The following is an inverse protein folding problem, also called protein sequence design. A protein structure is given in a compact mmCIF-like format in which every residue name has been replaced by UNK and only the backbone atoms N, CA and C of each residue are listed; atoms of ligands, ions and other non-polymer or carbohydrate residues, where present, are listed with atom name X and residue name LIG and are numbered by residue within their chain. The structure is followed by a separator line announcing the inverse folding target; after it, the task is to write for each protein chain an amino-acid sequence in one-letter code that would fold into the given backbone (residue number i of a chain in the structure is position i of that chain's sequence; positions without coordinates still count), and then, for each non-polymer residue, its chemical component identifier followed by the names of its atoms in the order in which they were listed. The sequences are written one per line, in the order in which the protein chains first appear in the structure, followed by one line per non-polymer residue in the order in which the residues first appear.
data_IF_621544381898
#
_entry.id   IF_621544381898
#
_cell.length_a   1.000
_cell.length_b   1.000
_cell.length_c   1.000
_cell.angle_alpha   90.00
_cell.angle_beta   90.00
_cell.angle_gamma   90.00
#
_symmetry.space_group_name_H-M   'P 1'
#
loop_
_entity.id
_entity.type
_entity.pdbx_description
1 polymer ?
#
# COMPACT_ATOMS: atom_id res chain seq x y z
N UNK A 1 30.48 9.78 41.18
CA UNK A 1 29.32 10.72 41.78
C UNK A 1 28.15 10.11 40.62
N UNK A 2 27.84 9.07 40.17
CA UNK A 2 26.76 8.64 38.82
C UNK A 2 25.29 9.60 39.61
N UNK A 3 24.79 10.34 38.73
CA UNK A 3 23.39 10.76 38.69
C UNK A 3 22.46 10.07 38.09
N UNK A 4 21.77 9.70 39.29
CA UNK A 4 20.60 8.69 38.86
C UNK A 4 19.53 9.30 38.60
N UNK A 5 19.74 9.45 36.70
CA UNK A 5 18.12 9.87 36.38
C UNK A 5 16.72 9.14 37.15
N UNK A 6 16.22 9.92 37.89
CA UNK A 6 14.77 9.20 38.50
C UNK A 6 13.91 9.74 36.64
N UNK A 7 13.25 8.45 35.96
CA UNK A 7 12.49 8.59 35.35
C UNK A 7 11.14 9.37 35.82
N UNK A 8 11.05 10.19 35.84
CA UNK A 8 9.53 10.86 36.67
C UNK A 8 8.55 10.83 35.70
N UNK A 9 7.48 9.47 35.27
CA UNK A 9 6.50 9.56 34.90
C UNK A 9 5.32 10.94 35.45
N UNK A 10 5.07 11.64 34.79
CA UNK A 10 4.32 12.69 35.03
C UNK A 10 2.56 11.69 34.99
N UNK A 11 2.01 11.71 35.81
CA UNK A 11 0.71 11.31 36.18
C UNK A 11 0.06 12.29 35.28
N UNK A 12 -0.96 11.97 34.16
CA UNK A 12 -2.02 12.43 34.03
C UNK A 12 -2.95 12.83 34.62
N UNK A 13 -3.39 14.12 35.14
CA UNK A 13 -4.34 14.83 35.93
C UNK A 13 -5.67 14.68 35.21
N UNK A 14 -6.14 14.12 36.53
CA UNK A 14 -7.89 13.56 36.20
C UNK A 14 -8.54 14.97 35.84
N UNK A 15 -8.43 15.49 34.61
CA UNK A 15 -9.11 16.24 34.13
C UNK A 15 -9.46 15.86 32.46
N UNK A 16 -8.50 14.98 31.94
CA UNK A 16 -8.39 14.59 30.33
C UNK A 16 -9.06 13.69 30.42
N UNK A 17 -10.87 13.73 30.23
CA UNK A 17 -11.79 12.95 29.44
C UNK A 17 -11.03 12.54 28.01
N UNK A 18 -10.46 11.60 28.24
CA UNK A 18 -10.10 10.63 27.07
C UNK A 18 -11.28 10.78 25.27
N UNK A 19 -11.16 11.32 24.49
CA UNK A 19 -11.77 11.41 23.52
C UNK A 19 -12.45 10.22 22.65
N UNK A 20 -13.31 9.89 22.97
CA UNK A 20 -13.54 8.87 22.04
C UNK A 20 -13.66 9.16 20.62
N UNK A 21 -13.13 8.61 19.77
CA UNK A 21 -12.84 8.11 18.58
C UNK A 21 -13.90 7.42 17.74
N UNK A 22 -14.66 8.04 16.77
CA UNK A 22 -15.77 6.84 16.18
C UNK A 22 -15.28 7.19 14.55
N UNK A 23 -14.26 5.96 13.90
CA UNK A 23 -13.73 6.49 12.40
C UNK A 23 -14.50 6.70 11.24
N UNK A 24 -14.32 7.11 10.33
CA UNK A 24 -14.89 7.51 9.10
C UNK A 24 -14.85 6.11 7.86
N UNK A 25 -15.63 5.58 8.08
CA UNK A 25 -15.90 4.36 6.69
C UNK A 25 -15.52 4.82 5.57
N UNK A 26 -15.06 4.25 4.51
CA UNK A 26 -14.50 4.26 3.22
C UNK A 26 -15.11 3.39 2.80
N UNK A 27 -16.38 3.15 2.02
CA UNK A 27 -16.90 1.81 1.24
C UNK A 27 -16.31 1.65 -0.57
N UNK A 28 -15.05 1.79 -0.64
CA UNK A 28 -14.66 1.46 -2.02
C UNK A 28 -14.79 -0.13 -2.61
N UNK A 29 -15.00 0.21 -3.73
CA UNK A 29 -15.40 -1.27 -4.23
C UNK A 29 -14.31 -2.38 -4.14
N UNK A 30 -12.99 -2.10 -3.76
CA UNK A 30 -12.05 -3.17 -3.55
C UNK A 30 -11.85 -3.14 -1.96
N UNK A 31 -13.30 -2.81 -1.48
CA UNK A 31 -13.23 -3.40 0.42
C UNK A 31 -13.57 -4.87 0.68
N UNK A 32 -12.66 -5.04 1.48
CA UNK A 32 -13.57 -6.39 2.35
C UNK A 32 -15.21 -6.00 3.09
N UNK A 33 -15.88 -7.35 2.75
CA UNK A 33 -17.02 -6.97 2.98
C UNK A 33 -17.84 -7.36 4.32
N UNK A 34 -16.51 -7.40 5.37
CA UNK A 34 -16.93 -7.80 6.39
C UNK A 34 -15.90 -7.93 7.54
N UNK A 35 -14.33 -8.05 7.04
CA UNK A 35 -13.38 -7.98 8.15
C UNK A 35 -13.35 -6.47 8.59
N UNK A 36 -13.67 -5.67 8.46
CA UNK A 36 -13.70 -4.37 9.56
C UNK A 36 -14.95 -4.24 10.53
N UNK A 37 -15.88 -4.65 10.32
CA UNK A 37 -17.09 -5.38 11.09
C UNK A 37 -17.09 -6.07 11.62
N UNK A 38 -15.98 -7.76 11.56
CA UNK A 38 -16.00 -8.78 12.45
C UNK A 38 -15.01 -7.91 13.50
N UNK A 39 -13.81 -7.62 13.02
CA UNK A 39 -12.86 -6.70 14.26
C UNK A 39 -13.80 -5.66 15.27
N UNK A 40 -14.44 -4.77 14.50
CA UNK A 40 -16.04 -4.24 15.50
C UNK A 40 -16.74 -5.13 16.81
N UNK A 41 -16.92 -6.43 15.94
CA UNK A 41 -17.86 -7.54 16.42
C UNK A 41 -19.52 -6.55 16.53
N UNK A 42 -19.53 -6.21 14.98
CA UNK A 42 -21.22 -5.84 14.60
C UNK A 42 -21.39 -6.64 13.14
N UNK A 43 -22.61 -6.58 12.84
CA UNK A 43 -22.74 -7.09 11.23
C UNK A 43 -22.37 -6.52 10.40
N UNK A 44 -22.08 -7.25 9.45
CA UNK A 44 -21.63 -6.27 8.22
C UNK A 44 -22.52 -5.05 7.60
N UNK A 45 -22.23 -4.12 7.17
CA UNK A 45 -22.84 -2.93 6.78
C UNK A 45 -24.12 -3.41 5.46
N UNK A 46 -23.77 -4.46 4.24
CA UNK A 46 -23.95 -4.44 3.41
C UNK A 46 -23.03 -4.29 1.89
N UNK A 47 -22.42 -3.37 2.55
CA UNK A 47 -21.56 -2.49 1.22
C UNK A 47 -19.96 -3.18 1.48
N UNK A 48 -19.48 -3.17 0.41
CA UNK A 48 -17.95 -3.05 0.42
C UNK A 48 -17.44 -2.20 1.95
N UNK A 49 -16.26 -2.52 2.45
CA UNK A 49 -15.69 -1.72 3.55
C UNK A 49 -13.75 -1.96 3.44
N UNK A 50 -13.41 -0.72 3.14
CA UNK A 50 -12.40 -0.69 2.02
C UNK A 50 -11.27 0.01 3.21
N UNK A 51 -11.74 1.23 3.79
CA UNK A 51 -10.74 1.74 4.83
C UNK A 51 -12.06 2.43 5.83
N UNK A 52 -11.21 2.24 7.30
CA UNK A 52 -11.58 3.06 8.77
C UNK A 52 -10.40 4.00 8.73
N UNK A 53 -11.55 5.47 8.67
CA UNK A 53 -10.34 6.66 8.84
C UNK A 53 -10.45 6.80 10.27
N UNK A 54 -9.40 7.27 11.30
CA UNK A 54 -8.95 7.12 12.61
C UNK A 54 -8.05 9.26 12.13
N UNK A 55 -8.86 10.08 12.39
CA UNK A 55 -8.17 11.19 12.31
C UNK A 55 -9.08 12.76 11.83
N UNK A 56 -8.80 13.85 11.53
CA UNK A 56 -9.00 15.24 11.05
C UNK A 56 -8.87 15.70 9.65
N UNK A 57 -8.75 14.43 8.70
CA UNK A 57 -8.94 14.77 7.15
C UNK A 57 -10.57 15.55 7.08
N UNK A 58 -9.98 16.40 6.53
CA UNK A 58 -11.23 17.25 6.00
C UNK A 58 -12.70 17.02 5.45
N UNK A 59 -12.50 15.90 4.29
CA UNK A 59 -13.27 14.99 3.49
C UNK A 59 -14.17 14.19 4.42
N UNK A 60 -13.20 13.48 5.69
CA UNK A 60 -13.68 12.25 6.18
C UNK A 60 -12.91 12.62 7.74
N UNK A 61 -13.45 13.30 8.45
CA UNK A 61 -13.13 13.51 10.21
C UNK A 61 -13.64 12.66 11.13
N UNK A 62 -13.36 11.90 11.74
CA UNK A 62 -13.83 11.09 12.85
C UNK A 62 -14.45 11.94 13.70
N UNK A 63 -15.41 11.15 14.44
CA UNK A 63 -17.10 11.68 15.18
C UNK A 63 -16.21 11.68 16.45
N UNK A 64 -16.54 12.72 17.31
CA UNK A 64 -16.61 12.94 18.85
C UNK A 64 -17.72 12.76 19.17
N UNK A 65 -17.40 13.18 20.91
CA UNK A 65 -18.60 13.67 21.71
C UNK A 65 -19.02 15.16 21.22
N UNK A 66 -17.97 15.86 21.14
CA UNK A 66 -18.29 17.45 21.14
C UNK A 66 -18.22 17.83 19.24
N UNK A 67 -18.58 16.58 18.07
CA UNK A 67 -18.29 16.90 17.10
C UNK A 67 -17.55 16.48 16.34
N UNK A 68 -16.89 16.91 14.70
CA UNK A 68 -16.16 16.59 13.85
C UNK A 68 -15.10 16.57 14.32
N UNK A 69 -13.59 15.77 14.46
CA UNK A 69 -12.42 15.80 15.03
C UNK A 69 -11.66 17.19 14.50
N UNK A 70 -11.98 17.44 13.19
CA UNK A 70 -11.24 18.49 12.31
C UNK A 70 -11.56 20.05 13.41
N UNK A 71 -12.89 19.78 13.24
CA UNK A 71 -13.71 21.27 13.99
C UNK A 71 -13.09 21.34 15.27
N UNK A 72 -12.94 20.30 16.44
CA UNK A 72 -13.21 19.99 18.09
C UNK A 72 -11.32 20.46 18.00
N UNK A 73 -10.34 20.29 17.11
CA UNK A 73 -9.17 20.74 16.66
C UNK A 73 -8.82 22.25 16.81
N UNK A 74 -9.53 22.80 15.76
CA UNK A 74 -10.08 23.84 15.04
C UNK A 74 -10.38 25.29 15.86
N UNK A 75 -11.07 24.85 16.80
CA UNK A 75 -11.24 25.18 18.46
C UNK A 75 -10.34 25.69 18.97
N UNK A 76 -9.25 24.90 19.79
CA UNK A 76 -8.33 25.08 20.56
C UNK A 76 -6.92 24.45 19.90
N UNK A 77 -6.19 24.46 19.00
CA UNK A 77 -5.17 23.72 18.45
C UNK A 77 -4.30 23.60 19.66
N UNK A 78 -4.06 24.65 20.41
CA UNK A 78 -2.81 24.84 20.99
C UNK A 78 -3.60 23.38 22.46
N UNK A 79 -4.73 23.28 22.64
CA UNK A 79 -5.06 22.43 23.75
C UNK A 79 -5.01 20.82 23.37
N UNK A 80 -5.39 20.96 21.71
CA UNK A 80 -5.53 19.73 21.52
C UNK A 80 -4.45 18.67 20.76
N UNK A 81 -3.61 19.61 20.18
CA UNK A 81 -2.13 19.24 19.59
C UNK A 81 -0.93 19.80 20.37
N UNK A 82 -1.11 20.49 21.38
CA UNK A 82 0.34 21.46 22.12
C UNK A 82 0.60 22.70 21.08
N UNK A 83 0.55 22.64 19.61
CA UNK A 83 0.84 23.58 19.11
C UNK A 83 -0.42 24.36 18.35
N UNK A 84 0.29 25.29 17.54
CA UNK A 84 -0.91 25.94 15.92
C UNK A 84 -1.08 24.98 15.31
N UNK A 85 -1.85 24.51 14.79
CA UNK A 85 -1.33 23.62 13.12
C UNK A 85 -2.71 22.49 13.42
N UNK A 86 -2.58 21.78 12.31
CA UNK A 86 -3.03 20.41 11.85
C UNK A 86 -3.06 19.29 12.71
N UNK A 87 -3.88 17.70 12.46
CA UNK A 87 -3.38 16.98 12.71
C UNK A 87 -2.53 16.23 11.87
N UNK A 88 -1.40 15.94 11.98
CA UNK A 88 -0.32 15.95 10.68
C UNK A 88 -0.08 14.00 10.08
N UNK A 89 -0.99 13.32 10.97
CA UNK A 89 -1.28 12.00 10.35
C UNK A 89 -2.61 11.57 10.16
N UNK A 90 -2.93 10.47 9.54
CA UNK A 90 -4.16 9.78 9.08
C UNK A 90 -4.13 8.44 9.47
N UNK A 91 -4.61 7.58 10.54
CA UNK A 91 -4.66 6.32 10.24
C UNK A 91 -6.08 5.74 10.33
N UNK A 92 -5.55 4.75 9.49
CA UNK A 92 -6.22 3.51 8.57
C UNK A 92 -6.59 2.56 9.00
N UNK A 93 -7.79 2.02 9.23
CA UNK A 93 -7.88 0.01 9.01
C UNK A 93 -8.27 0.34 7.82
N UNK A 94 -7.09 -0.70 6.75
CA UNK A 94 -7.43 -1.45 5.81
C UNK A 94 -7.90 -2.53 4.97
N UNK A 95 -8.68 -2.71 4.58
CA UNK A 95 -9.23 -4.22 4.54
C UNK A 95 -9.36 -4.75 2.78
N UNK A 96 -7.96 -4.95 2.24
CA UNK A 96 -8.27 -5.05 0.43
C UNK A 96 -8.48 -6.38 0.41
N UNK A 97 -9.95 -6.18 -0.21
CA UNK A 97 -10.49 -7.35 -1.45
C UNK A 97 -9.78 -7.80 -2.57
N UNK A 98 -9.41 -6.79 -3.16
CA UNK A 98 -8.46 -6.47 -4.24
C UNK A 98 -7.63 -6.21 -4.61
N UNK A 99 -6.78 -6.20 -5.49
CA UNK A 99 -5.54 -5.81 -5.68
C UNK A 99 -5.58 -4.43 -5.64
N UNK A 100 -4.54 -3.02 -4.94
CA UNK A 100 -4.64 -1.75 -5.43
C UNK A 100 -4.43 -1.48 -6.36
N UNK A 101 -4.29 -0.33 -7.13
CA UNK A 101 -3.42 0.63 -8.24
C UNK A 101 -1.64 0.77 -7.84
N UNK A 102 -1.14 0.76 -8.18
CA UNK A 102 0.29 0.93 -8.39
C UNK A 102 0.51 2.40 -8.12
N UNK A 103 1.03 2.64 -6.17
CA UNK A 103 1.20 4.33 -6.20
C UNK A 103 2.55 4.45 -6.30
N UNK A 104 2.71 6.12 -6.43
CA UNK A 104 4.04 6.59 -6.16
C UNK A 104 3.69 7.79 -5.48
N UNK A 105 4.59 7.94 -4.55
CA UNK A 105 4.45 9.79 -3.72
C UNK A 105 5.56 10.69 -4.53
N UNK A 106 4.83 11.52 -4.32
CA UNK A 106 6.28 12.80 -5.12
C UNK A 106 7.19 12.99 -3.83
N UNK A 107 8.24 13.57 -4.42
CA UNK A 107 9.07 14.21 -3.30
C UNK A 107 8.16 15.40 -2.81
N UNK A 108 8.69 16.35 -1.48
CA UNK A 108 8.32 16.88 -1.16
C UNK A 108 8.34 18.56 -2.52
N UNK A 109 9.69 18.58 -2.94
CA UNK A 109 9.63 19.43 -4.06
C UNK A 109 8.31 19.23 -5.16
N UNK A 110 8.68 17.79 -5.58
CA UNK A 110 7.69 17.76 -6.92
C UNK A 110 6.04 17.89 -6.02
N UNK A 111 5.88 17.45 -5.16
CA UNK A 111 4.35 17.88 -4.63
C UNK A 111 4.21 19.52 -4.66
N UNK A 112 5.34 20.19 -4.16
CA UNK A 112 4.93 21.64 -4.16
C UNK A 112 4.89 22.11 -5.07
N UNK A 113 5.56 21.57 -6.43
CA UNK A 113 5.89 22.44 -7.66
C UNK A 113 4.11 21.57 -8.56
N UNK A 114 4.23 20.64 -8.27
CA UNK A 114 2.78 19.94 -8.79
C UNK A 114 1.72 20.45 -8.71
N UNK A 115 1.31 20.98 -6.92
CA UNK A 115 -0.06 21.78 -6.61
C UNK A 115 -0.05 22.90 -7.07
N UNK A 116 1.21 24.28 -6.95
CA UNK A 116 0.98 25.24 -7.48
C UNK A 116 0.65 25.01 -9.45
N UNK A 117 1.29 24.22 -10.16
CA UNK A 117 0.81 23.81 -11.73
C UNK A 117 -0.54 23.96 -12.10
N UNK A 118 -0.78 22.80 -10.90
CA UNK A 118 -2.44 22.42 -10.97
C UNK A 118 -3.86 23.27 -10.15
N UNK A 119 -3.26 24.25 -9.73
CA UNK A 119 -3.53 25.31 -9.52
C UNK A 119 -3.72 26.54 -9.91
N UNK A 120 -2.70 26.95 -10.65
CA UNK A 120 -2.59 27.63 -11.81
C UNK A 120 -2.68 27.69 -13.14
N UNK A 121 -3.23 26.26 -13.04
CA UNK A 121 -3.98 25.44 -14.48
C UNK A 121 -5.68 25.77 -14.10
N UNK A 122 -6.36 26.74 -12.67
CA UNK A 122 -7.44 26.29 -12.78
C UNK A 122 -8.30 25.05 -12.15
N UNK A 123 -7.19 23.73 -12.19
CA UNK A 123 -7.90 22.42 -11.64
C UNK A 123 -8.74 22.31 -10.59
N UNK A 124 -10.13 21.85 -10.41
CA UNK A 124 -10.51 21.88 -9.39
C UNK A 124 -9.63 20.85 -7.92
N UNK A 125 -10.16 21.17 -6.70
CA UNK A 125 -9.61 19.96 -6.09
C UNK A 125 -9.85 18.40 -6.04
N UNK A 126 -11.09 18.34 -6.48
CA UNK A 126 -12.04 17.07 -6.57
C UNK A 126 -11.61 16.96 -8.56
N UNK A 127 -11.62 17.49 -8.77
CA UNK A 127 -10.98 16.97 -10.59
C UNK A 127 -10.71 15.49 -10.53
N UNK A 128 -11.12 14.72 -10.99
CA UNK A 128 -10.78 12.89 -11.38
C UNK A 128 -9.26 13.31 -11.98
N UNK A 129 -8.98 14.36 -12.85
CA UNK A 129 -7.75 14.24 -13.50
C UNK A 129 -6.69 15.22 -12.44
N UNK A 130 -6.97 15.34 -11.43
CA UNK A 130 -5.60 16.17 -10.45
C UNK A 130 -4.81 15.27 -9.91
N UNK A 131 -3.79 15.66 -9.58
CA UNK A 131 -2.79 14.76 -9.42
C UNK A 131 -2.07 15.34 -7.83
N UNK A 132 -2.24 16.42 -7.79
CA UNK A 132 -1.32 16.85 -7.02
C UNK A 132 -2.63 18.05 -6.06
N UNK A 133 -3.06 17.03 -4.73
CA UNK A 133 -4.33 17.98 -3.92
C UNK A 133 -4.01 18.62 -3.17
N UNK A 134 -2.19 18.78 -2.72
CA UNK A 134 -1.98 19.08 -1.57
C UNK A 134 -0.04 19.34 -1.85
N UNK A 135 0.40 20.48 -1.16
CA UNK A 135 1.97 20.52 -1.67
C UNK A 135 2.79 19.47 -0.79
N UNK A 136 2.30 18.40 0.25
CA UNK A 136 3.24 17.62 0.94
C UNK A 136 3.49 16.42 0.09
N UNK A 137 4.92 15.85 0.69
CA UNK A 137 4.63 14.45 0.78
C UNK A 137 4.05 13.79 1.67
N UNK A 138 4.11 12.28 1.22
CA UNK A 138 3.20 11.53 2.06
C UNK A 138 3.99 10.16 2.57
N UNK A 139 4.78 10.15 3.46
CA UNK A 139 5.34 9.10 3.97
C UNK A 139 4.14 8.28 4.22
N UNK A 140 3.86 6.86 3.87
CA UNK A 140 3.23 6.15 4.59
C UNK A 140 3.72 5.04 5.23
N UNK A 141 3.55 4.18 6.55
CA UNK A 141 3.64 3.38 7.54
C UNK A 141 2.49 2.08 7.44
N UNK A 142 3.11 0.93 6.92
CA UNK A 142 1.82 -0.14 6.77
C UNK A 142 2.89 -1.49 7.93
N UNK A 143 1.46 -1.14 8.37
CA UNK A 143 1.73 -2.32 9.97
C UNK A 143 0.10 -3.83 9.51
N UNK A 144 1.19 -5.45 9.14
CA UNK A 144 0.07 -5.92 8.47
C UNK A 144 -0.62 -6.64 10.31
N UNK A 145 -2.19 -6.58 10.12
CA UNK A 145 -2.74 -7.11 11.04
C UNK A 145 -2.86 -8.65 10.80
N UNK A 146 -3.12 -9.15 9.58
CA UNK A 146 -3.30 -10.16 8.78
C UNK A 146 -2.17 -10.48 7.44
N UNK A 147 -2.15 -12.04 7.56
CA UNK A 147 -0.69 -11.96 6.02
C UNK A 147 -1.44 -11.45 4.69
N UNK A 148 -0.40 -10.27 4.66
CA UNK A 148 -0.55 -9.15 3.94
C UNK A 148 0.87 -9.18 1.96
N UNK A 149 0.19 -9.15 1.58
CA UNK A 149 1.11 -8.96 0.06
C UNK A 149 0.90 -7.69 -0.17
N UNK A 150 2.09 -7.18 -0.43
CA UNK A 150 2.49 -5.68 -0.69
C UNK A 150 3.64 -5.78 -2.04
N UNK A 151 3.33 -4.97 -3.03
CA UNK A 151 4.95 -4.44 -3.75
C UNK A 151 5.04 -2.97 -3.35
N UNK A 152 6.68 -2.97 -3.08
CA UNK A 152 7.50 -1.89 -2.48
C UNK A 152 8.91 -1.79 -3.25
N UNK A 153 9.06 -0.45 -3.71
CA UNK A 153 10.44 -0.30 -3.98
C UNK A 153 10.38 -1.15 -5.84
N UNK A 154 11.74 -1.33 -6.34
CA UNK A 154 12.09 -1.65 -7.31
C UNK A 154 13.13 -3.08 -6.72
N UNK A 155 13.02 -4.11 -7.37
CA UNK A 155 14.13 -5.12 -7.15
C UNK A 155 15.29 -4.82 -7.72
N UNK A 156 16.62 -5.31 -7.45
CA UNK A 156 17.84 -5.04 -8.59
C UNK A 156 18.05 -5.16 -9.55
N UNK A 157 18.53 -4.20 -10.05
CA UNK A 157 18.64 -4.53 -11.79
C UNK A 157 18.61 -6.12 -12.56
N UNK A 158 19.91 -6.55 -11.50
CA UNK A 158 20.32 -7.97 -11.99
C UNK A 158 19.71 -9.27 -11.68
N UNK A 159 18.77 -9.18 -10.70
CA UNK A 159 17.74 -10.04 -10.18
C UNK A 159 16.19 -9.78 -11.06
N UNK A 160 16.03 -8.83 -11.49
CA UNK A 160 15.07 -8.42 -12.25
C UNK A 160 15.21 -8.93 -13.96
N UNK A 161 16.60 -8.75 -14.17
CA UNK A 161 17.07 -9.57 -15.26
C UNK A 161 16.81 -10.65 -15.66
N UNK A 162 17.56 -11.72 -14.28
CA UNK A 162 17.13 -13.05 -13.86
C UNK A 162 15.64 -13.61 -14.22
N UNK A 163 15.14 -12.86 -13.45
CA UNK A 163 13.24 -12.97 -13.93
C UNK A 163 12.86 -12.84 -14.82
N UNK A 164 13.20 -11.87 -15.80
CA UNK A 164 12.47 -11.72 -17.34
C UNK A 164 13.09 -12.79 -17.87
N UNK A 165 14.35 -13.24 -18.20
CA UNK A 165 15.27 -14.66 -18.78
C UNK A 165 14.53 -15.63 -18.26
N UNK A 166 14.18 -15.79 -17.23
CA UNK A 166 13.23 -16.98 -16.20
C UNK A 166 12.09 -16.96 -17.23
N UNK A 167 11.18 -16.04 -17.29
CA UNK A 167 10.16 -16.00 -18.28
C UNK A 167 10.20 -15.94 -18.95
N UNK A 168 10.98 -15.72 -20.22
CA UNK A 168 11.35 -16.19 -21.31
C UNK A 168 10.64 -15.96 -22.73
N UNK A 169 10.07 -14.20 -22.56
CA UNK A 169 9.00 -13.56 -23.06
C UNK A 169 9.08 -12.79 -23.96
N UNK A 170 9.33 -13.15 -25.34
CA UNK A 170 9.36 -12.40 -26.36
C UNK A 170 9.35 -10.89 -26.22
N UNK A 171 7.68 -10.88 -25.79
CA UNK A 171 7.01 -9.52 -25.44
C UNK A 171 7.67 -8.84 -24.41
N UNK A 172 8.58 -9.16 -23.82
CA UNK A 172 9.10 -8.61 -22.77
C UNK A 172 10.89 -8.44 -22.79
N UNK A 173 11.27 -8.78 -24.02
CA UNK A 173 12.84 -8.31 -24.67
C UNK A 173 13.09 -7.01 -24.60
N UNK A 174 12.29 -6.14 -24.71
CA UNK A 174 12.42 -4.43 -24.83
C UNK A 174 12.68 -4.04 -23.54
N UNK A 175 12.26 -4.73 -22.91
CA UNK A 175 12.91 -4.32 -20.73
C UNK A 175 14.00 -4.40 -20.81
N UNK A 176 14.48 -6.00 -20.88
CA UNK A 176 15.26 -6.94 -20.87
C UNK A 176 16.95 -5.79 -21.48
N UNK A 177 16.24 -5.35 -22.66
CA UNK A 177 17.10 -4.40 -23.33
C UNK A 177 17.56 -2.69 -22.77
N UNK A 178 16.71 -2.74 -22.01
CA UNK A 178 16.56 -1.20 -21.50
C UNK A 178 16.96 -0.99 -20.10
N UNK A 179 17.07 -2.50 -19.28
CA UNK A 179 17.87 -2.93 -17.85
C UNK A 179 19.35 -3.05 -18.28
N UNK A 180 19.55 -3.41 -19.42
CA UNK A 180 21.05 -4.42 -19.47
C UNK A 180 21.98 -3.34 -19.77
N UNK A 181 21.42 -1.97 -19.93
CA UNK A 181 22.07 -0.58 -20.69
C UNK A 181 23.25 0.00 -19.56
N UNK A 182 24.05 -0.71 -19.40
CA UNK A 182 25.27 -0.43 -18.55
C UNK A 182 26.13 1.27 -18.64
N UNK A 183 25.45 1.74 -19.71
CA UNK A 183 26.42 2.90 -19.96
C UNK A 183 24.49 4.05 -19.73
N UNK A 184 24.17 3.96 -18.82
CA UNK A 184 23.27 4.36 -18.36
C UNK A 184 22.81 4.58 -16.71
N UNK A 185 22.44 5.64 -16.32
CA UNK A 185 22.34 5.36 -14.84
C UNK A 185 20.97 4.67 -14.71
N UNK A 186 21.21 3.78 -13.27
CA UNK A 186 20.26 2.88 -12.62
C UNK A 186 18.47 3.54 -13.04
N UNK A 187 18.40 4.31 -12.25
CA UNK A 187 17.27 5.10 -12.10
C UNK A 187 16.53 5.34 -13.49
N UNK A 188 17.39 5.87 -14.22
CA UNK A 188 16.37 5.93 -15.61
C UNK A 188 16.22 4.46 -16.10
N UNK A 189 17.33 3.32 -16.43
CA UNK A 189 17.24 2.46 -16.98
C UNK A 189 15.81 1.84 -16.27
N UNK A 190 15.32 1.93 -14.95
CA UNK A 190 14.39 1.51 -13.97
C UNK A 190 12.90 1.97 -14.62
N UNK A 191 12.93 3.51 -14.92
CA UNK A 191 12.00 4.24 -14.99
C UNK A 191 11.49 3.83 -16.48
N UNK A 192 12.41 3.49 -17.51
CA UNK A 192 12.48 3.29 -18.97
C UNK A 192 12.20 2.05 -19.34
N UNK A 193 12.08 1.18 -18.39
CA UNK A 193 11.77 -0.28 -18.45
C UNK A 193 10.30 -0.37 -17.71
N UNK A 194 9.82 0.42 -16.41
CA UNK A 194 8.53 0.32 -16.34
C UNK A 194 7.61 1.32 -17.19
N UNK A 195 8.09 2.38 -17.92
CA UNK A 195 7.21 3.15 -18.92
C UNK A 195 7.14 1.81 -20.25
N UNK A 196 8.29 0.85 -20.47
CA UNK A 196 7.70 0.11 -21.40
C UNK A 196 6.38 -1.41 -20.89
N UNK A 197 7.34 -1.57 -19.62
CA UNK A 197 5.98 -2.64 -19.06
C UNK A 197 4.57 -1.50 -19.36
N UNK A 198 4.43 -0.39 -18.84
CA UNK A 198 3.42 -0.59 -18.64
C UNK A 198 2.10 -0.03 -20.28
N UNK A 199 3.20 -0.40 -20.94
CA UNK A 199 2.66 -0.36 -22.52
C UNK A 199 2.35 -1.51 -22.92
N UNK A 200 3.57 -2.52 -22.48
CA UNK A 200 3.20 -3.88 -22.83
C UNK A 200 2.14 -4.56 -22.86
N UNK A 201 1.48 -5.31 -23.93
CA UNK A 201 0.19 -6.35 -24.27
C UNK A 201 1.23 -7.58 -23.73
N UNK A 202 1.78 -8.40 -22.62
CA UNK A 202 2.09 -9.61 -22.31
C UNK A 202 1.70 -10.01 -21.13
N UNK A 203 0.42 -9.56 -20.91
CA UNK A 203 -0.69 -9.77 -19.50
C UNK A 203 -0.81 -11.26 -19.60
N UNK A 204 -1.65 -12.25 -20.81
CA UNK A 204 -1.51 -13.24 -20.44
C UNK A 204 -0.39 -14.24 -20.92
N UNK A 205 0.51 -13.85 -21.45
CA UNK A 205 2.21 -14.79 -21.70
C UNK A 205 2.42 -14.70 -20.24
N UNK A 206 2.68 -13.75 -19.30
CA UNK A 206 3.12 -13.26 -18.59
C UNK A 206 2.59 -14.69 -17.65
N UNK A 207 0.93 -14.44 -17.37
CA UNK A 207 0.41 -14.96 -16.59
C UNK A 207 -0.17 -16.72 -16.83
N UNK A 208 0.32 -16.99 -18.10
CA UNK A 208 0.83 -18.15 -18.44
C UNK A 208 1.64 -19.15 -17.73
N UNK A 209 3.12 -17.71 -17.95
CA UNK A 209 4.36 -18.75 -17.82
C UNK A 209 4.64 -18.27 -16.44
N UNK A 210 4.26 -17.73 -15.34
CA UNK A 210 3.53 -17.50 -13.92
C UNK A 210 3.44 -19.09 -13.57
N UNK A 211 2.21 -19.11 -13.81
CA UNK A 211 1.21 -20.51 -13.35
C UNK A 211 2.67 -22.25 -13.67
N UNK A 212 3.43 -21.66 -14.51
CA UNK A 212 4.68 -22.75 -15.20
C UNK A 212 5.70 -22.77 -13.87
N UNK A 213 6.03 -21.81 -13.69
CA UNK A 213 6.80 -21.55 -12.60
C UNK A 213 6.54 -21.13 -11.01
N UNK A 214 5.62 -21.48 -10.55
CA UNK A 214 4.94 -21.50 -9.85
C UNK A 214 5.46 -22.59 -8.93
N UNK A 215 5.93 -23.55 -8.92
CA UNK A 215 6.18 -24.30 -8.54
C UNK A 215 8.00 -24.75 -8.35
N UNK A 216 8.96 -23.45 -8.55
CA UNK A 216 9.87 -23.22 -7.99
C UNK A 216 10.16 -22.75 -6.65
N UNK A 217 11.14 -23.32 -5.76
CA UNK A 217 11.46 -23.11 -4.81
C UNK A 217 12.32 -21.76 -4.63
N UNK A 218 12.67 -21.21 -5.49
CA UNK A 218 13.52 -20.01 -5.46
C UNK A 218 12.76 -18.65 -5.53
N UNK A 219 13.05 -17.54 -5.88
CA UNK A 219 12.72 -16.54 -6.22
C UNK A 219 11.74 -15.95 -7.21
N UNK A 220 12.31 -16.78 -7.93
CA UNK A 220 11.50 -16.65 -9.35
C UNK A 220 9.83 -17.63 -9.02
N UNK A 221 9.86 -18.33 -8.71
CA UNK A 221 8.85 -19.33 -8.11
C UNK A 221 7.74 -18.70 -7.35
N UNK A 222 8.85 -17.28 -6.28
CA UNK A 222 8.27 -16.43 -5.43
C UNK A 222 7.61 -15.11 -6.48
N UNK A 223 8.21 -14.92 -6.71
CA UNK A 223 7.61 -13.86 -8.20
C UNK A 223 6.16 -14.20 -8.76
N UNK A 224 6.42 -15.69 -9.25
CA UNK A 224 5.42 -16.42 -10.07
C UNK A 224 4.21 -16.82 -9.27
N UNK A 225 4.52 -17.02 -8.10
CA UNK A 225 3.05 -17.31 -7.07
C UNK A 225 2.42 -15.77 -6.66
N UNK A 226 3.25 -14.54 -6.55
CA UNK A 226 2.92 -13.46 -6.41
C UNK A 226 1.52 -13.29 -7.35
N UNK A 227 2.53 -13.05 -8.86
CA UNK A 227 1.70 -12.58 -9.81
C UNK A 227 0.57 -13.70 -10.21
N UNK A 228 0.41 -15.00 -10.05
CA UNK A 228 -1.04 -15.85 -9.62
C UNK A 228 -1.95 -15.67 -8.98
N UNK A 229 -1.52 -14.59 -7.85
CA UNK A 229 -2.81 -13.98 -6.91
C UNK A 229 -3.71 -12.81 -7.55
N UNK A 230 -2.52 -11.97 -8.11
CA UNK A 230 -3.44 -10.67 -9.03
C UNK A 230 -4.66 -10.98 -9.78
N UNK A 231 -4.46 -12.41 -10.44
CA UNK A 231 -5.76 -13.19 -11.71
C UNK A 231 -7.18 -13.56 -10.62
N UNK A 232 -6.53 -13.91 -9.35
CA UNK A 232 -7.87 -14.21 -8.28
C UNK A 232 -9.03 -13.30 -7.90
N UNK A 233 -8.39 -12.19 -8.16
CA UNK A 233 -9.07 -10.98 -7.90
C UNK A 233 -10.15 -10.25 -9.06
N UNK A 234 -9.48 -10.69 -10.08
CA UNK A 234 -10.29 -9.83 -11.52
C UNK A 234 -11.44 -10.82 -11.62
N UNK A 235 -12.40 -10.96 -12.07
CA UNK A 235 -13.70 -11.63 -12.14
C UNK A 235 -13.25 -11.83 -13.70
N UNK A 236 -12.15 -12.83 -14.31
CA UNK A 236 -12.63 -13.27 -16.06
C UNK A 236 -14.22 -13.91 -16.17
N UNK A 237 -14.76 -13.40 -16.30
CA UNK A 237 -16.04 -14.13 -16.94
C UNK A 237 -15.39 -15.32 -17.99
N UNK A 238 -15.59 -16.04 -17.19
CA UNK A 238 -14.91 -17.65 -17.69
C UNK A 238 -16.33 -18.45 -18.34
N UNK A 239 -16.94 -18.62 -19.46
CA UNK A 239 -17.41 -19.76 -20.10
C UNK A 239 -16.59 -21.38 -19.43
N UNK A 240 -17.73 -22.00 -19.14
CA UNK A 240 -18.30 -23.54 -18.49
C UNK A 240 -16.80 -24.06 -18.50
N UNK A 241 -16.09 -24.88 -17.71
CA UNK A 241 -16.21 -26.48 -17.47
C UNK A 241 -14.94 -27.26 -18.49
N UNK A 242 -14.66 -28.32 -17.66
CA UNK A 242 -14.48 -29.17 -16.18
C UNK A 242 -13.21 -30.01 -15.64
N UNK A 243 -13.44 -29.29 -14.37
CA UNK A 243 -12.21 -30.52 -13.25
C UNK A 243 -11.51 -31.45 -13.93
N UNK A 244 -10.41 -31.95 -13.35
CA UNK A 244 -9.69 -32.89 -12.58
C UNK A 244 -9.15 -32.70 -11.59
N UNK A 245 -9.24 -33.36 -10.55
CA UNK A 245 -8.70 -33.81 -8.96
C UNK A 245 -7.09 -34.58 -9.03
N UNK A 246 -5.93 -34.30 -8.29
CA UNK A 246 -5.31 -34.79 -7.22
C UNK A 246 -4.54 -33.89 -6.19
N UNK A 247 -4.56 -34.70 -4.75
CA UNK A 247 -4.10 -34.63 -3.54
C UNK A 247 -2.65 -35.04 -4.01
N UNK A 248 -1.75 -34.52 -2.59
CA UNK A 248 -1.11 -35.02 -1.85
C UNK A 248 -0.01 -34.58 -1.21
N UNK A 249 -0.15 -34.21 0.32
CA UNK A 249 1.32 -34.33 1.22
C UNK A 249 2.82 -32.61 1.18
N UNK A 250 2.69 -32.47 2.73
CA UNK A 250 3.82 -31.47 2.55
C UNK A 250 5.04 -32.13 3.54
N UNK A 251 6.23 -31.56 3.52
CA UNK A 251 7.08 -31.66 4.31
C UNK A 251 7.64 -30.50 4.69
N UNK A 252 8.14 -30.10 5.58
CA UNK A 252 9.19 -28.88 6.63
C UNK A 252 10.63 -29.19 6.38
N UNK A 253 11.12 -28.15 5.96
CA UNK A 253 11.90 -26.61 6.93
C UNK A 253 13.26 -26.27 6.46
N UNK A 254 12.86 -24.98 6.70
CA UNK A 254 13.84 -24.11 7.10
C UNK A 254 15.06 -23.67 5.94
N UNK A 255 14.91 -21.74 5.35
CA UNK A 255 15.36 -20.77 5.28
C UNK A 255 16.51 -20.71 4.57
N UNK A 256 16.58 -19.60 3.91
CA UNK A 256 17.52 -18.46 3.74
C UNK A 256 17.18 -17.08 2.66
N UNK A 257 16.84 -15.87 3.41
CA UNK A 257 15.93 -15.16 3.17
C UNK A 257 16.64 -13.79 2.31
N UNK A 258 16.20 -13.43 0.91
CA UNK A 258 15.51 -12.37 0.24
C UNK A 258 14.03 -11.48 -0.39
N UNK A 259 13.37 -11.16 0.35
CA UNK A 259 11.83 -11.80 0.01
C UNK A 259 10.86 -10.59 -0.27
N UNK A 260 10.06 -10.43 -0.79
CA UNK A 260 8.26 -10.03 -0.73
C UNK A 260 8.36 -10.89 0.51
N UNK A 261 7.91 -10.22 1.62
CA UNK A 261 7.78 -10.68 3.40
C UNK A 261 6.26 -10.88 2.82
N UNK A 262 5.46 -11.86 3.50
CA UNK A 262 4.46 -12.63 3.85
C UNK A 262 4.69 -11.46 5.28
N UNK A 263 3.95 -10.55 5.33
CA UNK A 263 4.27 -10.32 7.17
C UNK A 263 3.11 -10.54 7.95
N UNK A 264 3.35 -12.18 8.58
CA UNK A 264 2.74 -13.07 9.25
C UNK A 264 2.70 -13.04 10.63
N UNK A 265 3.53 -11.28 10.82
CA UNK A 265 3.75 -11.00 12.38
C UNK A 265 3.70 -9.32 12.40
N UNK A 266 3.07 -8.60 13.71
CA UNK A 266 3.33 -7.43 13.29
C UNK A 266 4.21 -7.14 13.38
N UNK A 267 5.29 -6.50 12.37
CA UNK A 267 6.44 -5.85 11.85
C UNK A 267 5.75 -4.59 11.40
N UNK A 268 6.80 -3.65 12.34
CA UNK A 268 6.93 -2.28 11.44
C UNK A 268 7.84 -1.84 10.64
N UNK A 269 7.59 -1.37 9.41
CA UNK A 269 8.74 -1.11 8.63
C UNK A 269 8.69 0.45 8.11
N UNK A 270 9.43 1.09 8.20
CA UNK A 270 9.57 2.84 8.10
C UNK A 270 10.09 2.18 6.58
N UNK A 271 8.82 3.10 5.64
CA UNK A 271 8.91 3.52 4.26
C UNK A 271 9.58 5.08 4.15
N UNK A 272 11.07 5.15 3.68
CA UNK A 272 11.82 5.90 3.36
C UNK A 272 12.00 6.07 1.75
N UNK A 273 11.34 6.35 0.87
CA UNK A 273 11.95 6.68 -0.72
C UNK A 273 13.01 8.02 -0.40
N UNK A 274 14.04 7.48 -0.90
CA UNK A 274 14.81 8.63 -0.99
C UNK A 274 14.80 8.22 -2.73
#
# INVERSE_FOLDING_TARGET
MAREKTNTIHPIKAVDVALKLTGTMQNYAWGHDSYIADLQGRDPSGDPEAELWFGAHPSAPSETSQGPLDSVIARDPQAQLGYDGTLPFLVKLLAAAKPLSLQAHPSLEQAGAGFERDNAAGIPLDAPHRNYKDANHKPELLIALTPFRAMAGFRPVAETIELLDAFDLPELAPLEDALARDDVEESERLAHALTLAMKCDATSSVEKRAGELAEREDFIGEAARNLAVSRASTPVTAGSSPRCCSTTSASTQARRSSSVREISTPTCMDWVWR
#
